data_IF_950458680720
#
_entry.id   IF_950458680720
#
_cell.length_a   1.000
_cell.length_b   1.000
_cell.length_c   1.000
_cell.angle_alpha   90.00
_cell.angle_beta   90.00
_cell.angle_gamma   90.00
#
_symmetry.space_group_name_H-M   'P 1'
#
loop_
_entity.id
_entity.type
_entity.pdbx_description
1 polymer ?
#
# COMPACT_ATOMS: atom_id res chain seq x y z
N UNK A 1 8.13 46.78 42.90
CA UNK A 1 7.37 46.01 41.88
C UNK A 1 8.64 46.25 40.79
N UNK A 2 9.37 45.28 40.32
CA UNK A 2 10.49 45.19 39.52
C UNK A 2 10.11 44.92 38.06
N UNK A 3 10.54 45.88 37.53
CA UNK A 3 9.97 45.73 35.88
C UNK A 3 10.18 44.37 35.22
N UNK A 4 9.46 43.50 34.45
CA UNK A 4 10.27 42.34 33.56
C UNK A 4 10.43 43.15 32.49
N UNK A 5 11.37 43.77 32.01
CA UNK A 5 11.96 43.67 30.69
C UNK A 5 11.47 42.52 29.76
N UNK A 6 10.28 42.91 29.22
CA UNK A 6 9.98 41.60 28.15
C UNK A 6 11.36 41.57 27.04
N UNK A 7 12.02 40.62 27.18
CA UNK A 7 12.81 40.64 26.31
C UNK A 7 12.43 40.80 24.52
N UNK A 8 13.19 40.70 23.66
CA UNK A 8 12.60 40.16 22.32
C UNK A 8 12.27 39.20 21.86
N UNK A 9 11.67 38.48 21.09
CA UNK A 9 11.28 37.29 20.64
C UNK A 9 12.88 36.86 19.88
N UNK A 10 13.40 35.96 20.28
CA UNK A 10 15.10 35.26 19.89
C UNK A 10 15.20 35.37 18.02
N UNK A 11 16.21 35.79 17.65
CA UNK A 11 16.41 35.45 16.00
C UNK A 11 16.16 33.65 16.20
N UNK A 12 15.74 33.45 15.34
CA UNK A 12 16.00 31.40 15.16
C UNK A 12 17.07 31.04 15.60
N UNK A 13 17.52 30.42 16.30
CA UNK A 13 18.98 29.96 16.51
C UNK A 13 19.08 29.05 15.72
N UNK A 14 20.69 29.41 15.19
CA UNK A 14 20.75 28.03 13.80
C UNK A 14 21.08 27.32 14.28
N UNK A 15 21.19 26.73 15.49
CA UNK A 15 21.11 25.55 15.83
C UNK A 15 19.94 25.20 15.64
N UNK A 16 18.57 25.57 15.84
CA UNK A 16 17.09 24.98 15.56
C UNK A 16 17.32 24.26 14.07
N UNK A 17 17.48 25.34 12.75
CA UNK A 17 17.44 25.59 11.83
C UNK A 17 18.70 24.15 11.48
N UNK A 18 20.05 24.13 12.32
CA UNK A 18 20.59 22.87 11.81
C UNK A 18 19.67 21.02 12.01
N UNK A 19 19.11 21.52 12.98
CA UNK A 19 18.34 20.00 13.43
C UNK A 19 17.22 20.22 12.78
N UNK A 20 16.69 20.67 12.05
CA UNK A 20 15.31 20.89 11.30
C UNK A 20 16.48 20.29 10.05
N UNK A 21 17.13 20.87 9.02
CA UNK A 21 17.30 20.97 8.51
C UNK A 21 18.59 18.74 8.20
N UNK A 22 18.88 18.75 9.50
CA UNK A 22 19.23 17.17 9.43
C UNK A 22 17.98 16.40 9.47
N UNK A 23 16.81 16.58 10.28
CA UNK A 23 15.58 15.84 9.88
C UNK A 23 15.50 15.63 8.51
N UNK A 24 15.27 16.82 7.80
CA UNK A 24 14.74 16.78 6.16
C UNK A 24 16.04 15.97 5.48
N UNK A 25 16.93 16.21 5.95
CA UNK A 25 17.52 14.87 5.19
C UNK A 25 17.56 13.80 5.53
N UNK A 26 17.36 13.37 6.64
CA UNK A 26 17.08 12.08 7.12
C UNK A 26 16.15 11.53 6.69
N UNK A 27 15.15 12.15 6.80
CA UNK A 27 13.51 12.10 5.63
C UNK A 27 14.04 11.71 4.36
N UNK A 28 14.27 12.58 3.69
CA UNK A 28 15.21 12.37 2.40
C UNK A 28 16.16 11.04 1.49
N UNK A 29 16.10 10.65 3.25
CA UNK A 29 17.27 9.13 2.89
C UNK A 29 18.88 9.47 2.56
N UNK A 30 19.25 11.11 2.62
CA UNK A 30 20.48 11.50 2.75
C UNK A 30 21.32 12.11 3.73
N UNK A 31 21.83 11.12 4.60
CA UNK A 31 22.35 11.76 5.48
C UNK A 31 23.62 12.32 5.36
N UNK A 32 24.37 13.19 5.93
CA UNK A 32 25.73 13.24 5.84
C UNK A 32 26.66 12.26 6.64
N UNK A 33 26.10 12.04 7.95
CA UNK A 33 26.87 11.35 8.72
C UNK A 33 27.03 9.49 7.94
N UNK A 34 28.05 9.42 8.08
CA UNK A 34 28.77 7.82 7.61
C UNK A 34 28.15 6.70 7.74
N UNK A 35 27.85 6.52 8.92
CA UNK A 35 27.16 5.71 9.87
C UNK A 35 25.59 5.76 9.56
N UNK A 36 25.08 6.70 9.54
CA UNK A 36 23.48 6.61 9.17
C UNK A 36 23.54 6.73 7.81
N UNK A 37 24.49 7.23 6.67
CA UNK A 37 24.74 6.97 5.37
C UNK A 37 24.28 5.31 5.02
N UNK A 38 25.40 4.52 6.05
CA UNK A 38 25.13 3.24 6.09
C UNK A 38 24.07 2.55 6.20
N UNK A 39 23.34 2.71 7.42
CA UNK A 39 22.34 2.45 7.79
C UNK A 39 20.82 2.93 6.33
N UNK A 40 20.91 3.78 6.28
CA UNK A 40 20.58 4.23 5.05
C UNK A 40 20.34 3.28 4.07
N UNK A 41 21.56 2.84 3.42
CA UNK A 41 21.81 2.38 2.05
C UNK A 41 21.30 0.10 2.96
N UNK A 42 21.47 0.46 3.95
CA UNK A 42 20.87 -0.70 4.40
C UNK A 42 19.33 -1.09 4.50
N UNK A 43 18.43 0.02 4.69
CA UNK A 43 17.08 0.33 4.51
C UNK A 43 16.64 -0.04 6.26
N UNK A 44 17.91 0.03 7.05
CA UNK A 44 17.72 0.46 8.44
C UNK A 44 18.06 1.63 9.37
N UNK A 45 17.64 2.73 8.44
CA UNK A 45 18.04 4.08 9.10
C UNK A 45 16.09 4.04 9.93
N UNK A 46 16.70 4.37 11.18
CA UNK A 46 15.73 4.97 11.98
C UNK A 46 15.40 6.22 12.25
N UNK A 47 14.92 7.18 12.15
CA UNK A 47 14.49 8.28 12.77
C UNK A 47 14.59 8.76 13.72
N UNK A 48 15.12 9.14 15.18
CA UNK A 48 15.67 9.57 16.53
C UNK A 48 15.78 10.64 17.04
N UNK A 49 16.01 11.00 18.02
CA UNK A 49 16.38 12.62 18.54
C UNK A 49 17.97 12.34 18.51
N UNK A 50 18.33 10.55 18.59
CA UNK A 50 19.41 10.63 18.69
C UNK A 50 20.35 10.56 17.54
N UNK A 51 19.65 9.72 16.35
CA UNK A 51 19.93 9.99 14.90
C UNK A 51 20.27 11.59 14.08
N UNK A 52 19.24 12.09 14.58
CA UNK A 52 18.80 13.58 14.36
C UNK A 52 19.96 14.20 15.02
N UNK A 53 20.13 14.46 16.45
CA UNK A 53 21.17 14.77 17.10
C UNK A 53 22.81 14.67 16.06
N UNK A 54 23.03 13.37 16.41
CA UNK A 54 24.04 12.45 15.46
C UNK A 54 24.35 13.56 13.88
N UNK A 55 23.32 13.56 13.24
CA UNK A 55 23.29 14.12 12.10
C UNK A 55 23.27 15.67 11.59
N UNK A 56 23.04 16.34 12.63
CA UNK A 56 23.13 17.59 13.22
C UNK A 56 24.39 18.20 13.39
N UNK A 57 25.34 17.49 14.12
CA UNK A 57 26.62 17.19 14.71
C UNK A 57 26.08 17.82 16.20
N UNK A 58 25.20 17.82 17.12
CA UNK A 58 25.29 18.46 17.86
C UNK A 58 24.86 18.00 19.07
N UNK A 59 25.09 18.29 20.47
CA UNK A 59 24.59 17.67 21.51
C UNK A 59 22.74 16.91 21.73
N UNK A 60 23.13 15.77 21.83
CA UNK A 60 21.19 15.26 22.23
C UNK A 60 20.93 16.40 23.08
N UNK A 61 21.42 16.29 24.08
CA UNK A 61 20.73 16.75 25.44
C UNK A 61 20.02 18.35 24.73
N UNK A 62 20.14 18.82 23.99
CA UNK A 62 19.50 19.71 22.99
C UNK A 62 18.27 19.58 22.71
N UNK A 63 17.74 18.73 22.65
CA UNK A 63 16.59 18.06 21.95
C UNK A 63 15.74 16.77 22.95
N UNK A 64 16.61 16.37 24.01
CA UNK A 64 16.64 14.88 23.97
C UNK A 64 15.94 14.67 25.60
N UNK A 65 15.42 15.78 25.89
CA UNK A 65 14.62 15.59 27.57
C UNK A 65 13.43 16.81 26.94
N UNK A 66 12.06 16.54 28.19
CA UNK A 66 10.89 17.19 27.91
C UNK A 66 11.37 18.55 28.26
N UNK A 67 11.96 19.39 28.57
CA UNK A 67 12.42 21.03 28.75
C UNK A 67 13.54 21.12 28.22
N UNK A 68 13.95 20.36 27.00
CA UNK A 68 14.65 20.91 25.99
C UNK A 68 15.08 21.81 25.69
N UNK A 69 15.73 22.51 25.31
CA UNK A 69 16.26 24.26 24.33
C UNK A 69 15.64 24.73 23.27
N UNK A 70 15.16 23.03 23.09
CA UNK A 70 14.51 23.39 21.27
C UNK A 70 13.19 22.04 21.60
N UNK A 71 12.28 22.46 22.02
CA UNK A 71 10.98 21.68 22.24
C UNK A 71 10.04 21.22 20.84
N UNK A 72 9.95 22.68 20.42
CA UNK A 72 9.33 22.28 18.90
C UNK A 72 10.14 21.49 17.92
N UNK A 73 11.07 20.98 18.31
CA UNK A 73 12.21 19.81 17.12
C UNK A 73 12.47 18.96 17.84
N UNK A 74 11.87 18.51 19.16
CA UNK A 74 11.74 17.72 19.70
C UNK A 74 10.01 16.72 19.35
N UNK A 75 9.05 18.11 19.47
CA UNK A 75 7.88 17.22 19.00
C UNK A 75 7.55 16.73 17.96
N UNK A 76 8.29 17.49 16.69
CA UNK A 76 7.96 16.93 15.54
C UNK A 76 8.66 15.85 15.21
N UNK A 77 10.33 15.55 15.78
CA UNK A 77 10.87 14.09 15.80
C UNK A 77 9.65 13.09 16.31
N UNK A 78 9.15 13.55 17.24
CA UNK A 78 8.48 12.71 18.43
C UNK A 78 7.26 12.32 17.27
N UNK A 79 6.77 13.04 16.93
CA UNK A 79 5.08 12.77 15.53
C UNK A 79 5.60 12.03 14.80
N UNK A 80 6.65 12.24 14.32
CA UNK A 80 7.84 11.29 12.98
C UNK A 80 7.25 10.05 13.40
N UNK A 81 7.78 9.95 14.53
CA UNK A 81 7.90 7.86 15.06
C UNK A 81 6.82 7.89 15.40
N UNK A 82 5.20 8.51 15.51
CA UNK A 82 4.20 7.43 16.01
C UNK A 82 3.08 7.75 14.91
N UNK A 83 3.82 8.38 13.64
CA UNK A 83 3.32 7.69 12.70
C UNK A 83 2.83 6.51 12.19
N UNK A 84 1.20 6.01 11.90
CA UNK A 84 0.50 4.51 11.81
C UNK A 84 1.19 3.86 10.84
N UNK A 85 1.68 4.67 9.79
CA UNK A 85 1.92 4.25 8.59
C UNK A 85 3.53 3.72 7.93
N UNK A 86 4.13 3.78 9.52
CA UNK A 86 5.59 3.57 9.53
C UNK A 86 5.70 2.54 10.66
N UNK A 87 5.58 1.25 10.75
CA UNK A 87 5.51 0.61 11.74
C UNK A 87 6.51 0.47 12.29
N UNK A 88 7.18 0.95 13.45
CA UNK A 88 8.59 1.55 14.50
C UNK A 88 8.81 0.46 14.57
N UNK A 89 8.44 -0.69 15.19
CA UNK A 89 8.85 -2.41 15.49
C UNK A 89 8.18 -3.56 14.56
N UNK A 90 9.22 -4.14 14.00
CA UNK A 90 9.15 -5.55 13.29
C UNK A 90 7.88 -6.57 13.17
N UNK A 91 7.65 -6.57 14.67
CA UNK A 91 6.33 -7.64 14.97
C UNK A 91 5.22 -7.05 14.63
N UNK A 92 4.78 -5.67 14.59
CA UNK A 92 3.57 -4.80 14.46
C UNK A 92 3.88 -4.82 12.69
N UNK A 93 4.55 -4.92 12.28
CA UNK A 93 4.90 -4.90 10.66
C UNK A 93 4.81 -6.64 10.40
N UNK A 94 5.33 -7.78 11.07
CA UNK A 94 4.62 -9.13 10.66
C UNK A 94 3.57 -9.38 10.67
N UNK A 95 2.86 -8.75 12.55
CA UNK A 95 1.19 -9.13 12.94
C UNK A 95 0.46 -8.52 11.42
N UNK A 96 0.40 -6.91 10.76
CA UNK A 96 -0.18 -6.93 9.77
C UNK A 96 0.14 -7.57 8.80
N UNK A 97 1.19 -7.65 8.09
CA UNK A 97 1.31 -8.32 6.87
C UNK A 97 0.53 -10.14 6.98
N UNK A 98 0.75 -11.29 8.58
CA UNK A 98 -0.35 -12.06 8.24
C UNK A 98 -1.20 -11.85 8.52
N UNK A 99 -2.45 -10.43 8.85
CA UNK A 99 -3.53 -10.28 8.57
C UNK A 99 -3.97 -9.87 7.47
N UNK A 100 -3.06 -9.43 6.31
CA UNK A 100 -2.82 -9.08 5.23
C UNK A 100 -2.97 -10.72 3.66
N UNK A 101 -2.14 -11.52 4.69
CA UNK A 101 -1.73 -12.89 3.98
C UNK A 101 -2.98 -13.62 4.48
N UNK A 102 -3.54 -13.87 5.21
CA UNK A 102 -4.94 -14.70 5.40
C UNK A 102 -6.08 -14.01 4.74
N UNK A 103 -6.46 -12.78 4.94
CA UNK A 103 -7.49 -12.24 3.87
C UNK A 103 -7.29 -12.40 2.63
N UNK A 104 -6.13 -11.75 2.03
CA UNK A 104 -5.70 -12.10 0.47
C UNK A 104 -5.89 -14.02 0.09
N UNK A 105 -5.50 -15.09 1.25
CA UNK A 105 -5.84 -15.99 0.28
C UNK A 105 -7.03 -16.26 1.08
N UNK A 106 -7.47 -16.28 0.86
CA UNK A 106 -9.47 -16.60 1.24
C UNK A 106 -10.01 -15.94 0.19
N UNK A 107 -9.77 -14.39 -0.21
CA UNK A 107 -10.20 -13.70 -0.87
C UNK A 107 -9.96 -14.45 -2.38
N UNK A 108 -8.79 -15.25 -2.62
CA UNK A 108 -8.20 -15.97 -3.53
C UNK A 108 -8.90 -17.76 -3.74
N UNK A 109 -8.91 -18.25 -2.90
CA UNK A 109 -9.98 -19.25 -2.39
C UNK A 109 -11.15 -19.06 -2.90
N UNK A 110 -11.95 -17.66 -2.63
CA UNK A 110 -13.72 -17.50 -2.98
C UNK A 110 -13.46 -17.63 -4.73
N UNK A 111 -12.52 -16.86 -5.15
CA UNK A 111 -12.03 -16.43 -6.43
C UNK A 111 -12.23 -17.59 -7.31
N UNK A 112 -11.74 -18.37 -6.71
CA UNK A 112 -10.88 -19.83 -7.74
C UNK A 112 -12.26 -20.92 -7.32
N UNK A 113 -12.97 -20.96 -6.52
CA UNK A 113 -14.11 -21.34 -6.24
C UNK A 113 -15.40 -21.04 -7.30
N UNK A 114 -15.31 -19.81 -7.15
CA UNK A 114 -16.46 -18.97 -8.20
C UNK A 114 -15.68 -19.10 -9.83
N UNK A 115 -14.43 -19.47 -10.27
CA UNK A 115 -14.46 -19.50 -11.30
C UNK A 115 -14.36 -21.28 -11.82
N UNK A 116 -14.29 -22.34 -10.93
CA UNK A 116 -14.25 -23.65 -10.86
C UNK A 116 -15.98 -23.98 -11.43
N UNK A 117 -16.83 -22.85 -10.38
CA UNK A 117 -18.36 -23.18 -10.18
C UNK A 117 -18.76 -22.64 -12.22
N UNK A 118 -18.24 -21.38 -12.71
CA UNK A 118 -18.12 -21.49 -14.14
C UNK A 118 -17.46 -22.07 -14.74
N UNK A 119 -16.54 -22.54 -14.85
CA UNK A 119 -15.74 -23.17 -15.94
C UNK A 119 -16.42 -24.97 -15.93
N UNK A 120 -17.06 -24.92 -14.70
CA UNK A 120 -18.21 -26.25 -15.16
C UNK A 120 -19.43 -25.85 -15.81
N UNK A 121 -20.06 -24.86 -15.38
CA UNK A 121 -20.82 -24.53 -16.18
C UNK A 121 -20.77 -24.29 -18.01
N UNK A 122 -19.69 -23.92 -18.22
CA UNK A 122 -19.24 -23.68 -19.33
C UNK A 122 -19.11 -25.04 -20.53
N UNK A 123 -18.36 -25.82 -19.65
CA UNK A 123 -18.26 -26.80 -20.21
C UNK A 123 -19.41 -27.83 -20.41
N UNK A 124 -20.62 -27.53 -19.44
CA UNK A 124 -22.04 -28.46 -19.67
C UNK A 124 -22.65 -27.57 -20.95
N UNK A 125 -23.04 -26.38 -20.85
CA UNK A 125 -23.43 -25.33 -21.34
C UNK A 125 -22.91 -25.93 -22.93
N UNK A 126 -21.68 -26.05 -23.25
CA UNK A 126 -20.89 -26.82 -24.91
C UNK A 126 -21.24 -27.58 -25.11
N UNK A 127 -21.59 -28.72 -23.95
CA UNK A 127 -21.85 -30.12 -24.14
C UNK A 127 -23.70 -30.22 -24.85
N UNK A 128 -24.13 -29.23 -24.33
CA UNK A 128 -25.39 -29.02 -24.74
C UNK A 128 -25.72 -28.52 -25.91
N UNK A 129 -24.87 -27.51 -26.29
CA UNK A 129 -24.74 -26.83 -27.72
C UNK A 129 -24.52 -27.86 -28.93
N UNK A 130 -23.68 -28.57 -28.63
CA UNK A 130 -22.88 -30.10 -29.45
C UNK A 130 -23.99 -30.36 -29.50
N UNK A 131 -24.69 -31.47 -28.55
CA UNK A 131 -26.12 -32.21 -28.93
C UNK A 131 -26.99 -31.72 -29.40
N UNK A 132 -27.75 -30.16 -29.19
CA UNK A 132 -28.67 -29.55 -29.67
C UNK A 132 -28.69 -28.94 -31.20
N UNK A 133 -27.36 -28.79 -31.54
CA UNK A 133 -26.85 -28.94 -33.32
C UNK A 133 -26.74 -30.04 -34.12
N UNK A 134 -26.47 -30.86 -33.16
CA UNK A 134 -26.57 -32.49 -34.01
C UNK A 134 -28.27 -32.42 -34.29
N UNK A 135 -29.01 -32.32 -33.12
CA UNK A 135 -30.33 -32.70 -33.30
C UNK A 135 -31.19 -31.85 -34.37
N UNK A 136 -30.98 -30.70 -33.88
CA UNK A 136 -31.28 -29.66 -35.47
C UNK A 136 -30.81 -30.47 -36.89
N UNK A 137 -29.80 -30.79 -36.55
CA UNK A 137 -29.12 -30.94 -38.19
C UNK A 137 -29.43 -32.21 -38.75
N UNK A 138 -30.07 -33.31 -37.67
CA UNK A 138 -31.03 -34.45 -38.02
C UNK A 138 -32.22 -34.01 -38.35
N UNK A 139 -32.47 -33.10 -37.52
CA UNK A 139 -33.97 -32.62 -38.13
C UNK A 139 -34.07 -32.22 -39.42
N UNK A 140 -33.14 -31.11 -39.62
CA UNK A 140 -32.90 -30.88 -40.79
C UNK A 140 -33.20 -31.65 -42.13
N UNK A 141 -32.15 -32.69 -41.83
CA UNK A 141 -31.71 -33.67 -42.83
C UNK A 141 -33.38 -34.82 -43.11
N UNK A 142 -33.97 -35.16 -41.95
CA UNK A 142 -34.88 -35.90 -41.97
C UNK A 142 -36.57 -34.85 -42.39
N UNK A 143 -36.26 -33.46 -42.97
CA UNK A 143 -37.65 -33.06 -43.23
C UNK A 143 -37.97 -33.37 -44.58
N UNK A 144 -38.80 -34.08 -44.38
CA UNK A 144 -39.45 -34.38 -45.93
C UNK A 144 -39.64 -32.95 -46.82
N UNK A 145 -39.31 -33.34 -47.89
CA UNK A 145 -39.09 -32.11 -49.43
C UNK A 145 -40.76 -32.34 -49.31
N UNK A 146 -41.31 -31.10 -48.90
CA UNK A 146 -42.65 -31.12 -49.79
C UNK A 146 -42.94 -31.19 -51.05
N UNK A 147 -43.29 -32.39 -51.51
CA UNK A 147 -43.99 -32.61 -52.90
C UNK A 147 -44.70 -31.17 -53.37
N UNK A 148 -43.93 -30.20 -53.95
CA UNK A 148 -44.82 -29.43 -54.56
C UNK A 148 -45.63 -30.12 -55.57
N UNK A 149 -46.96 -30.16 -55.58
CA UNK A 149 -47.84 -30.70 -55.83
C UNK A 149 -48.08 -29.48 -57.50
N UNK A 150 -47.85 -30.04 -58.76
CA UNK A 150 -48.12 -29.73 -59.69
C UNK A 150 -49.09 -28.65 -59.95
N UNK A 151 -49.79 -27.68 -59.85
CA UNK A 151 -51.11 -27.06 -59.91
C UNK A 151 -51.37 -27.54 -61.03
N UNK A 152 -52.14 -28.59 -61.64
CA UNK A 152 -53.11 -28.45 -63.11
C UNK A 152 -53.88 -27.58 -63.07
N UNK A 153 -53.12 -26.76 -64.24
CA UNK A 153 -54.46 -25.92 -64.57
C UNK A 153 -55.38 -26.66 -65.02
N UNK A 154 -56.61 -25.82 -64.76
CA UNK A 154 -57.81 -26.85 -65.78
C UNK A 154 -58.44 -25.99 -67.26
N UNK A 155 -58.59 -26.83 -68.18
CA UNK A 155 -59.55 -27.03 -69.15
C UNK A 155 -59.29 -25.61 -70.24
#
# INVERSE_FOLDING_TARGET
>A
MTERKLQPPAPVDDLEKDFLDALARLQAGRPKNKDLAASAKKGTLRITLVSVAKEAGHSRTLIGHDKCRYPNTRDFIVALREDPENPTRLQDVVAKKRVESVRLSRELRLAQSLNATLLSRVLRLEKDVVRLQRENQRRRENKPVAKLVPIRGGD
#
